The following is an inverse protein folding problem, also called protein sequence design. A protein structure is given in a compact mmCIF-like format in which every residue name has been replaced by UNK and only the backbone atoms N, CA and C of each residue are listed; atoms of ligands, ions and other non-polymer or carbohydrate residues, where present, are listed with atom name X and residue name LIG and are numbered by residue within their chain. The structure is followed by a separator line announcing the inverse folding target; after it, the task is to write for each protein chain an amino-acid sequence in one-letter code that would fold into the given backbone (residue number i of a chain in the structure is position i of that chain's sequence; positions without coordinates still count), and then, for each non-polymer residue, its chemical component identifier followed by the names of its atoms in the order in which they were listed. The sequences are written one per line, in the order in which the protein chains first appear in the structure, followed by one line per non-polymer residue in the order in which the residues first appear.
data_IF_528132797942
#
_entry.id   IF_528132797942
#
_cell.length_a   1.000
_cell.length_b   1.000
_cell.length_c   1.000
_cell.angle_alpha   90.00
_cell.angle_beta   90.00
_cell.angle_gamma   90.00
#
_symmetry.space_group_name_H-M   'P 1'
#
loop_
_entity.id
_entity.type
_entity.pdbx_description
1 polymer ?
#
# COMPACT_ATOMS: atom_id res chain seq x y z
N UNK A 1 -22.32 -7.34 6.43
CA UNK A 1 -21.03 -7.00 6.03
C UNK A 1 -19.85 -6.78 6.80
N UNK A 2 -18.41 -7.47 5.72
CA UNK A 2 -17.39 -8.05 7.22
C UNK A 2 -15.83 -6.61 6.62
N UNK A 3 -15.43 -6.07 7.54
CA UNK A 3 -14.32 -5.13 7.05
C UNK A 3 -13.10 -6.13 7.09
N UNK A 4 -12.13 -5.62 5.82
CA UNK A 4 -11.53 -6.69 5.55
C UNK A 4 -10.13 -5.94 6.84
N UNK A 5 -9.28 -7.26 6.97
CA UNK A 5 -8.22 -6.47 8.46
C UNK A 5 -7.49 -7.91 7.60
N UNK A 6 -5.82 -7.40 7.17
CA UNK A 6 -4.98 -8.55 6.27
C UNK A 6 -3.98 -7.74 7.41
N UNK A 7 -2.85 -9.15 7.48
CA UNK A 7 -1.76 -9.14 7.73
C UNK A 7 -0.44 -9.30 7.07
N UNK A 8 0.49 -9.17 6.61
CA UNK A 8 1.20 -9.44 5.59
C UNK A 8 2.53 -9.70 6.19
N UNK A 9 3.21 -10.53 6.61
CA UNK A 9 4.62 -11.02 7.36
C UNK A 9 5.14 -11.42 6.39
N UNK A 10 5.42 -12.05 5.06
CA UNK A 10 5.77 -12.87 4.21
C UNK A 10 5.35 -12.32 2.54
N UNK A 11 5.96 -12.97 1.86
CA UNK A 11 6.01 -12.36 0.28
C UNK A 11 4.53 -12.83 0.22
N UNK A 12 4.47 -14.26 0.46
CA UNK A 12 3.19 -14.23 -0.25
C UNK A 12 1.82 -13.67 0.38
N UNK A 13 1.66 -13.77 1.60
CA UNK A 13 0.47 -12.79 2.28
C UNK A 13 0.89 -11.74 1.73
N UNK A 14 2.22 -10.75 1.43
CA UNK A 14 1.72 -9.64 1.10
C UNK A 14 0.86 -9.51 -0.73
N UNK A 15 1.22 -10.94 -1.46
CA UNK A 15 0.66 -11.20 -2.78
C UNK A 15 -1.21 -10.94 -2.33
N UNK A 16 -1.20 -11.48 -1.48
CA UNK A 16 -2.40 -11.54 -1.14
C UNK A 16 -3.07 -10.42 -0.48
N UNK A 17 -2.33 -9.79 -0.10
CA UNK A 17 -2.58 -7.94 0.62
C UNK A 17 -2.91 -7.48 -0.90
N UNK A 18 -1.76 -7.36 -1.87
CA UNK A 18 -1.29 -6.96 -3.22
C UNK A 18 -2.86 -6.76 -3.66
N UNK A 19 -3.57 -7.98 -4.22
CA UNK A 19 -4.54 -8.01 -5.06
C UNK A 19 -5.95 -7.41 -4.00
N UNK A 20 -5.71 -7.52 -2.98
CA UNK A 20 -6.84 -6.10 -2.62
C UNK A 20 -6.71 -5.14 -2.89
N UNK A 21 -6.00 -4.33 -3.21
CA UNK A 21 -5.53 -2.98 -3.07
C UNK A 21 -5.18 -2.60 -4.47
N UNK A 22 -5.10 -3.77 -5.06
CA UNK A 22 -5.23 -3.49 -6.62
C UNK A 22 -5.92 -2.17 -7.44
N UNK A 23 -5.89 -1.30 -8.39
CA UNK A 23 -6.29 -0.46 -8.49
C UNK A 23 -6.95 0.82 -7.95
N UNK A 24 -6.38 0.48 -6.29
CA UNK A 24 -6.83 1.49 -5.33
C UNK A 24 -6.33 2.95 -5.62
N UNK A 25 -7.51 4.17 -5.05
CA UNK A 25 -7.03 5.38 -5.51
C UNK A 25 -6.45 5.70 -3.85
N UNK A 26 -4.84 6.31 -4.60
CA UNK A 26 -4.48 6.90 -2.92
C UNK A 26 -4.16 8.63 -3.66
N UNK A 27 -4.70 8.94 -2.38
CA UNK A 27 -4.51 10.53 -2.58
C UNK A 27 -2.54 10.97 -2.31
N UNK A 28 -1.92 11.58 -2.94
CA UNK A 28 -0.30 11.64 -2.04
C UNK A 28 -0.53 12.38 -1.02
N UNK A 29 -1.69 13.49 -0.35
CA UNK A 29 -1.41 14.43 0.76
C UNK A 29 -1.84 13.10 1.96
N UNK A 30 -2.31 12.20 1.07
CA UNK A 30 -2.97 10.78 2.24
C UNK A 30 -2.18 9.92 2.79
N UNK A 31 -0.41 10.04 2.67
CA UNK A 31 0.32 9.40 2.53
C UNK A 31 1.24 9.71 3.59
N UNK A 32 2.19 9.32 4.26
CA UNK A 32 3.10 9.94 5.68
C UNK A 32 4.05 8.84 6.56
N UNK A 33 4.93 9.38 6.70
CA UNK A 33 5.89 8.98 6.63
C UNK A 33 6.01 9.22 8.67
N UNK A 34 5.89 8.27 9.74
CA UNK A 34 6.21 8.68 11.04
C UNK A 34 7.58 8.27 11.56
N UNK A 35 8.28 8.84 10.57
CA UNK A 35 9.86 8.61 11.48
C UNK A 35 10.64 7.93 12.54
N UNK A 36 9.75 8.54 13.66
CA UNK A 36 9.62 8.53 14.90
C UNK A 36 8.95 6.83 15.27
N UNK A 37 8.29 6.61 14.71
CA UNK A 37 7.65 5.50 14.77
C UNK A 37 8.08 4.00 13.91
N UNK A 38 8.95 4.50 12.78
CA UNK A 38 9.25 3.80 11.44
C UNK A 38 8.11 3.54 11.00
N UNK A 39 6.87 4.25 11.16
CA UNK A 39 5.54 3.60 10.37
C UNK A 39 5.60 4.29 9.03
N UNK A 40 5.38 4.04 7.59
CA UNK A 40 4.93 4.19 6.68
C UNK A 40 3.23 4.30 6.39
N UNK A 41 2.60 4.92 6.62
CA UNK A 41 1.11 4.81 6.31
C UNK A 41 0.34 5.57 5.24
N UNK A 42 -0.69 5.11 4.46
CA UNK A 42 -0.93 5.80 3.21
C UNK A 42 -2.56 5.37 3.66
N UNK A 43 -3.64 6.54 3.05
CA UNK A 43 -5.41 5.81 3.22
C UNK A 43 -5.57 5.87 1.58
N UNK A 44 -6.76 4.69 1.17
CA UNK A 44 -7.18 4.78 0.01
C UNK A 44 -8.25 4.62 -0.17
N UNK A 45 -8.86 4.59 -1.20
CA UNK A 45 -10.13 4.08 -1.51
C UNK A 45 -9.87 2.46 -2.75
N UNK A 46 -10.22 1.76 -2.24
CA UNK A 46 -9.65 0.33 -2.95
C UNK A 46 -11.16 -0.27 -3.26
N UNK A 47 -11.21 -1.26 -3.93
CA UNK A 47 -12.37 -2.26 -4.44
C UNK A 47 -12.84 -3.05 -3.71
N UNK A 48 -14.33 -3.16 -3.50
CA UNK A 48 -14.38 -3.98 -2.55
C UNK A 48 -14.71 -5.39 -3.37
N UNK A 49 -13.40 -6.50 -3.80
CA UNK A 49 -13.07 -7.17 -4.13
C UNK A 49 -14.22 -8.51 -3.71
N UNK A 50 -13.75 -8.70 -2.52
CA UNK A 50 -14.19 -9.52 -1.09
C UNK A 50 -15.85 -9.92 -1.62
N UNK A 51 -16.37 -8.65 -1.45
CA UNK A 51 -17.75 -9.13 -1.62
C UNK A 51 -18.49 -9.60 -3.01
N UNK A 52 -17.27 -10.59 -3.63
CA UNK A 52 -18.14 -11.07 -4.94
C UNK A 52 -18.93 -10.32 -5.77
N UNK A 53 -18.56 -9.01 -5.82
CA UNK A 53 -19.57 -8.27 -6.82
C UNK A 53 -17.94 -7.27 -7.20
N UNK A 54 -17.50 -7.49 -6.87
CA UNK A 54 -16.13 -6.55 -7.45
C UNK A 54 -16.28 -5.79 -8.46
N UNK A 55 -17.51 -5.46 -8.99
CA UNK A 55 -17.57 -5.05 -10.52
C UNK A 55 -17.08 -3.53 -10.43
N UNK A 56 -16.10 -3.29 -11.41
CA UNK A 56 -16.16 -1.71 -11.25
C UNK A 56 -17.03 -1.27 -11.28
N UNK A 57 -17.72 -1.24 -12.43
CA UNK A 57 -19.05 -0.37 -12.64
C UNK A 57 -19.35 0.03 -11.72
N UNK A 58 -19.93 -0.93 -10.87
CA UNK A 58 -20.78 -0.22 -9.67
C UNK A 58 -19.86 0.48 -8.72
N UNK A 59 -19.00 1.11 -8.66
CA UNK A 59 -18.51 2.05 -8.00
C UNK A 59 -18.13 1.56 -6.48
N UNK A 60 -18.09 0.27 -6.13
CA UNK A 60 -17.98 -0.17 -5.18
C UNK A 60 -16.81 0.01 -4.47
N UNK A 61 -16.74 0.57 -3.31
CA UNK A 61 -15.16 0.75 -2.94
C UNK A 61 -15.22 1.08 -1.54
N UNK A 62 -13.94 0.84 -0.73
CA UNK A 62 -14.30 0.92 0.49
C UNK A 62 -13.03 1.92 1.07
N UNK A 63 -12.67 2.25 2.09
CA UNK A 63 -11.75 3.14 2.53
C UNK A 63 -11.15 2.75 3.33
N UNK A 64 -9.89 2.31 3.47
CA UNK A 64 -8.89 1.89 4.08
C UNK A 64 -7.62 2.36 4.25
N UNK A 65 -6.90 1.71 5.21
CA UNK A 65 -5.66 2.26 5.69
C UNK A 65 -4.74 1.20 6.07
N UNK A 66 -3.61 1.36 4.60
CA UNK A 66 -2.30 0.65 4.94
C UNK A 66 -1.30 0.86 5.39
N UNK A 67 -0.16 0.17 6.31
CA UNK A 67 0.56 1.10 6.81
C UNK A 67 1.93 -0.22 7.00
N UNK A 68 2.73 0.36 7.00
CA UNK A 68 4.29 -0.46 7.09
C UNK A 68 4.85 -0.39 8.14
N UNK A 69 5.09 -1.43 9.03
CA UNK A 69 6.40 -1.08 9.99
C UNK A 69 7.77 -1.42 10.05
N UNK A 70 8.41 -0.61 11.01
CA UNK A 70 10.14 -1.07 10.87
C UNK A 70 10.71 -0.31 9.11
N UNK A 71 10.15 0.51 9.07
CA UNK A 71 10.56 1.11 7.48
C UNK A 71 11.42 2.60 8.50
N UNK A 72 12.76 1.94 7.52
CA UNK A 72 14.28 2.58 7.73
C UNK A 72 14.41 3.94 6.85
N UNK A 73 13.80 3.81 5.53
CA UNK A 73 13.85 4.92 4.32
C UNK A 73 12.80 4.49 3.17
N UNK A 74 12.31 6.17 2.96
CA UNK A 74 11.52 6.26 1.94
C UNK A 74 11.90 6.79 0.97
N UNK A 75 11.67 6.30 -0.57
CA UNK A 75 12.21 7.07 -1.64
C UNK A 75 10.85 6.88 -2.97
N UNK A 76 10.77 8.23 -3.45
CA UNK A 76 10.17 8.29 -4.40
C UNK A 76 10.41 8.68 -5.64
N UNK A 77 9.69 8.01 -6.49
CA UNK A 77 9.99 8.48 -7.78
C UNK A 77 9.30 8.09 -8.68
N UNK A 78 9.23 9.39 -9.80
CA UNK A 78 8.34 9.39 -10.88
C UNK A 78 6.83 10.10 -10.38
N UNK A 79 7.12 10.90 -9.48
CA UNK A 79 5.46 11.25 -9.11
C UNK A 79 6.08 12.08 -8.07
N UNK A 80 5.65 13.53 -7.65
CA UNK A 80 5.89 14.72 -6.46
C UNK A 80 5.00 14.04 -5.19
N UNK A 81 6.17 13.85 -4.19
CA UNK A 81 5.64 13.38 -3.00
C UNK A 81 5.07 14.70 -2.14
N UNK A 82 4.83 16.02 -2.66
CA UNK A 82 4.69 17.14 -2.16
C UNK A 82 3.58 17.53 -2.69
N UNK A 83 3.08 17.02 -3.90
CA UNK A 83 1.53 17.37 -4.55
C UNK A 83 0.40 17.64 -3.95
N UNK A 84 -0.23 18.75 -3.74
CA UNK A 84 -1.16 18.66 -2.81
C UNK A 84 -2.17 18.19 -3.35
N UNK A 85 -1.97 18.18 -4.98
CA UNK A 85 -3.52 17.46 -5.27
C UNK A 85 -3.19 16.45 -5.95
N UNK A 86 -2.30 15.49 -5.90
CA UNK A 86 -1.57 14.55 -6.35
C UNK A 86 -2.53 13.19 -6.36
N UNK A 87 -2.82 12.57 -7.19
CA UNK A 87 -3.61 11.38 -7.47
C UNK A 87 -3.03 9.87 -7.84
N UNK A 88 -2.99 8.65 -7.34
CA UNK A 88 -2.58 7.80 -7.68
C UNK A 88 -3.11 6.32 -7.45
N UNK A 89 -2.84 6.06 -8.81
CA UNK A 89 -3.84 4.12 -9.36
C UNK A 89 -2.44 3.27 -8.54
N UNK A 90 -2.75 2.54 -7.58
CA UNK A 90 -1.28 1.53 -6.67
C UNK A 90 -2.17 0.29 -7.87
N UNK A 91 -0.89 -0.37 -8.39
CA UNK A 91 -1.07 -1.59 -9.01
C UNK A 91 -0.69 -2.42 -8.75
N UNK A 92 0.90 -2.49 -7.43
CA UNK A 92 0.67 -3.77 -7.21
C UNK A 92 1.65 -3.18 -5.73
N UNK A 93 2.00 -4.41 -5.00
CA UNK A 93 2.86 -4.04 -4.04
C UNK A 93 3.74 -5.21 -3.41
N UNK A 94 5.25 -5.37 -4.03
CA UNK A 94 6.21 -6.10 -4.09
C UNK A 94 7.38 -5.89 -2.85
N UNK A 95 7.38 -7.46 -2.57
CA UNK A 95 8.76 -7.22 -1.28
C UNK A 95 10.13 -8.21 -1.93
N UNK A 96 11.27 -7.18 -1.79
CA UNK A 96 12.87 -7.71 -2.17
C UNK A 96 13.40 -7.94 -1.31
N UNK A 97 13.61 -9.11 -0.97
CA UNK A 97 14.31 -9.59 0.48
C UNK A 97 16.39 -8.84 -0.09
N UNK A 98 16.77 -8.25 0.56
CA UNK A 98 18.23 -7.83 0.52
C UNK A 98 19.03 -8.96 1.51
N UNK A 99 18.87 -8.55 2.78
CA UNK A 99 19.66 -9.43 3.78
C UNK A 99 19.11 -9.48 4.91
N UNK A 100 18.98 -10.98 5.13
CA UNK A 100 18.17 -11.68 6.28
C UNK A 100 17.04 -11.44 6.09
N UNK A 101 16.03 -11.06 7.12
CA UNK A 101 14.63 -10.38 7.09
C UNK A 101 14.34 -8.86 6.02
N UNK A 102 15.41 -8.23 6.32
CA UNK A 102 15.60 -7.12 5.44
C UNK A 102 14.82 -6.95 4.25
N UNK A 103 14.76 -6.00 3.55
CA UNK A 103 14.58 -5.85 2.22
C UNK A 103 13.38 -4.50 1.81
N UNK A 104 13.19 -4.48 0.43
CA UNK A 104 12.48 -3.15 -0.32
C UNK A 104 11.09 -3.78 -0.31
N UNK A 105 9.97 -3.03 0.06
CA UNK A 105 8.91 -3.09 -0.44
C UNK A 105 8.74 -1.57 -1.67
N UNK A 106 8.08 -2.53 -2.89
CA UNK A 106 8.04 -1.27 -3.29
C UNK A 106 6.06 -1.08 -4.15
N UNK A 107 5.65 -0.07 -3.82
CA UNK A 107 4.66 0.13 -4.28
C UNK A 107 4.85 0.59 -5.97
N UNK A 108 4.08 -0.03 -6.60
CA UNK A 108 4.41 0.70 -7.79
C UNK A 108 2.51 0.96 -8.69
N UNK A 109 2.81 2.49 -9.43
CA UNK A 109 1.51 3.28 -9.73
C UNK A 109 1.18 3.24 -10.91
N UNK A 110 0.37 3.55 -11.30
CA UNK A 110 0.13 3.66 -12.85
C UNK A 110 0.38 5.01 -13.41
N UNK A 111 0.98 4.57 -14.59
CA UNK A 111 2.48 6.37 -15.09
C UNK A 111 3.25 5.90 -14.66
N UNK A 112 4.05 5.00 -14.42
CA UNK A 112 5.78 4.58 -14.09
C UNK A 112 5.80 5.00 -12.52
N UNK A 113 5.04 5.78 -11.70
CA UNK A 113 5.43 6.26 -10.37
C UNK A 113 5.98 5.21 -9.14
N UNK A 114 6.91 5.33 -8.55
CA UNK A 114 7.23 3.98 -7.30
C UNK A 114 7.73 4.54 -6.32
N UNK A 115 7.02 4.27 -5.09
CA UNK A 115 7.68 4.48 -3.81
C UNK A 115 7.88 3.14 -2.88
N UNK A 116 9.09 3.66 -2.83
CA UNK A 116 10.17 2.35 -2.41
C UNK A 116 10.26 2.39 -0.74
N UNK A 117 10.20 1.42 0.06
CA UNK A 117 10.39 1.66 1.58
C UNK A 117 11.48 0.75 2.07
N UNK A 118 12.37 1.12 2.11
CA UNK A 118 13.71 -0.25 3.48
C UNK A 118 12.87 -0.49 4.71
N UNK A 119 13.18 -1.76 4.77
CA UNK A 119 11.99 -2.01 5.80
C UNK A 119 13.32 -2.48 6.72
N UNK A 120 13.05 -3.11 7.98
CA UNK A 120 14.29 -4.25 8.87
C UNK A 120 13.55 -5.86 8.62
N UNK A 121 12.01 -5.93 8.55
CA UNK A 121 11.43 -6.79 7.88
C UNK A 121 10.11 -6.48 7.56
N UNK A 122 9.24 -7.59 6.53
CA UNK A 122 8.35 -6.83 6.38
C UNK A 122 6.98 -7.35 7.51
N UNK A 123 6.47 -6.49 7.45
CA UNK A 123 5.41 -5.96 7.65
C UNK A 123 4.27 -5.09 8.15
N UNK A 124 3.28 -5.46 7.45
CA UNK A 124 2.21 -4.57 6.93
C UNK A 124 0.70 -4.99 7.10
N UNK A 125 -0.19 -4.41 7.22
CA UNK A 125 -1.25 -4.03 8.11
C UNK A 125 -2.21 -3.32 7.02
N UNK A 126 -3.22 -4.10 6.32
CA UNK A 126 -4.42 -3.31 5.50
C UNK A 126 -5.83 -3.42 6.96
N UNK A 127 -6.49 -2.31 6.99
CA UNK A 127 -7.71 -1.99 7.50
C UNK A 127 -8.90 -1.51 6.75
N UNK A 128 -10.04 -1.86 6.68
CA UNK A 128 -11.06 -0.97 6.28
C UNK A 128 -11.11 -0.14 7.43
N UNK A 129 -11.63 0.78 6.86
CA UNK A 129 -12.07 2.07 8.09
C UNK A 129 -13.35 1.89 7.83
#
# INVERSE_FOLDING_TARGET
MTDLKLIALDSEDLEVLSAHVQDAVVRVPDMAYARADRRFALLMNRFDWESGRGRREKGLRKRAALHFDGVQSVATHGFDPAAPEGVLDLLAITFSPIDGPAGIVELSFAGGGTLRLGVECLEARLTDL
#
